data_IF_026505350337
#
_entry.id   IF_026505350337
#
_cell.length_a   1.000
_cell.length_b   1.000
_cell.length_c   1.000
_cell.angle_alpha   90.00
_cell.angle_beta   90.00
_cell.angle_gamma   90.00
#
_symmetry.space_group_name_H-M   'P 1'
#
loop_
_entity.id
_entity.type
_entity.pdbx_description
1 polymer ?
#
# COMPACT_ATOMS: atom_id res chain seq x y z
N UNK A 1 -3.01 27.69 -6.15
CA UNK A 1 -1.30 26.93 -5.73
C UNK A 1 -2.14 26.77 -4.31
N UNK A 2 -2.07 26.04 -3.46
CA UNK A 2 -2.19 25.02 -2.57
C UNK A 2 -0.90 26.02 -1.65
N UNK A 3 -0.86 26.68 -0.95
CA UNK A 3 0.37 27.26 0.09
C UNK A 3 0.90 25.89 0.91
N UNK A 4 2.02 25.52 0.44
CA UNK A 4 2.87 24.82 0.92
C UNK A 4 3.77 24.16 2.19
N UNK A 5 3.37 25.23 2.68
CA UNK A 5 4.46 25.88 3.59
C UNK A 5 3.71 26.13 5.01
N UNK A 6 2.10 26.43 4.90
CA UNK A 6 1.29 27.08 5.87
C UNK A 6 0.83 25.78 6.51
N UNK A 7 1.39 24.75 7.75
CA UNK A 7 0.61 24.26 8.43
C UNK A 7 0.42 24.53 10.16
N UNK A 8 -0.52 24.49 10.70
CA UNK A 8 -0.64 25.41 11.81
C UNK A 8 0.19 24.09 12.82
N UNK A 9 -0.19 22.60 12.61
CA UNK A 9 -0.09 21.47 13.32
C UNK A 9 0.05 20.19 12.91
N UNK A 10 0.78 19.36 13.23
CA UNK A 10 0.81 18.33 12.71
C UNK A 10 0.53 16.84 13.85
N UNK A 11 -0.63 16.16 13.07
CA UNK A 11 -0.86 15.33 14.53
C UNK A 11 -0.87 13.44 13.82
N UNK A 12 -0.37 13.30 14.46
CA UNK A 12 -0.45 11.72 14.55
C UNK A 12 -1.20 10.44 15.56
N UNK A 13 -2.11 9.27 14.77
CA UNK A 13 -2.99 8.83 15.58
C UNK A 13 -2.60 7.43 14.96
N UNK A 14 -3.04 6.29 15.75
CA UNK A 14 -3.57 5.19 14.92
C UNK A 14 -3.68 4.45 13.87
N UNK A 15 -3.72 4.26 12.52
CA UNK A 15 -4.54 4.01 11.60
C UNK A 15 -5.34 3.03 11.93
N UNK A 16 -6.65 2.70 11.90
CA UNK A 16 -7.72 2.00 11.80
C UNK A 16 -7.45 0.88 10.62
N UNK A 17 -8.10 -0.31 10.86
CA UNK A 17 -8.14 -1.09 9.14
C UNK A 17 -8.92 -0.35 8.28
N UNK A 18 -10.15 0.24 8.34
CA UNK A 18 -10.82 0.75 7.58
C UNK A 18 -10.07 2.07 6.78
N UNK A 19 -9.27 3.09 7.57
CA UNK A 19 -8.41 4.03 7.26
C UNK A 19 -7.18 3.67 6.16
N UNK A 20 -6.64 2.36 6.93
CA UNK A 20 -5.88 2.08 5.70
C UNK A 20 -6.44 0.99 4.40
N UNK A 21 -7.47 0.67 4.61
CA UNK A 21 -7.88 0.42 3.09
C UNK A 21 -8.42 1.56 2.19
N UNK A 22 -8.89 3.16 3.20
CA UNK A 22 -9.38 4.00 2.43
C UNK A 22 -8.45 4.37 1.60
N UNK A 23 -6.67 4.22 2.58
CA UNK A 23 -5.58 5.14 1.44
C UNK A 23 -4.91 3.49 0.17
N UNK A 24 -5.43 3.14 0.57
CA UNK A 24 -5.30 1.37 -0.80
C UNK A 24 -5.58 2.10 -2.07
N UNK A 25 -5.10 1.86 -3.17
CA UNK A 25 -5.30 1.64 -4.12
C UNK A 25 -6.03 0.29 -4.74
N UNK A 26 -5.23 -1.02 -3.82
CA UNK A 26 -5.75 -2.21 -4.62
C UNK A 26 -5.03 -3.07 -3.23
N UNK A 27 -5.64 -4.29 -3.58
CA UNK A 27 -4.77 -5.60 -2.38
C UNK A 27 -3.88 -6.43 -3.17
N UNK A 28 -2.39 -6.22 -2.64
CA UNK A 28 -1.88 -7.37 -3.44
C UNK A 28 -1.63 -8.43 -3.04
N UNK A 29 -1.84 -9.46 -3.74
CA UNK A 29 -2.47 -11.29 -3.83
C UNK A 29 -1.31 -11.52 -3.90
N UNK A 30 -0.41 -11.38 -4.68
CA UNK A 30 0.60 -12.22 -5.14
C UNK A 30 2.38 -11.84 -4.71
N UNK A 31 3.02 -12.83 -4.55
CA UNK A 31 4.51 -12.46 -3.85
C UNK A 31 5.43 -12.10 -4.88
N UNK A 32 4.83 -12.17 -6.19
CA UNK A 32 5.86 -11.94 -7.20
C UNK A 32 5.93 -10.66 -7.51
N UNK A 33 7.13 -10.37 -8.25
CA UNK A 33 7.46 -8.72 -9.02
C UNK A 33 7.39 -8.10 -10.11
N UNK A 34 8.58 -9.01 -10.39
CA UNK A 34 8.45 -8.96 -12.24
C UNK A 34 9.10 -9.75 -12.81
N UNK A 35 8.64 -10.02 -13.97
CA UNK A 35 8.97 -11.09 -14.76
C UNK A 35 9.95 -10.72 -15.82
N UNK A 36 11.26 -11.73 -15.21
CA UNK A 36 12.61 -12.03 -15.80
C UNK A 36 13.20 -11.46 -17.02
N UNK A 37 12.28 -11.97 -17.88
CA UNK A 37 12.66 -12.45 -19.27
C UNK A 37 11.70 -10.77 -19.71
N UNK A 38 10.55 -10.34 -19.62
CA UNK A 38 10.52 -9.59 -19.81
C UNK A 38 10.13 -7.96 -19.39
N UNK A 39 11.06 -8.21 -18.38
CA UNK A 39 10.97 -6.74 -17.33
C UNK A 39 9.55 -6.06 -16.69
N UNK A 40 8.18 -6.75 -16.57
CA UNK A 40 7.68 -6.40 -16.80
C UNK A 40 6.69 -6.51 -15.42
N UNK A 41 5.97 -5.83 -15.08
CA UNK A 41 5.54 -6.38 -13.64
C UNK A 41 4.44 -7.18 -13.86
N UNK A 42 4.69 -7.97 -12.66
CA UNK A 42 3.49 -9.36 -12.49
C UNK A 42 2.21 -8.61 -11.86
N UNK A 43 0.48 -8.91 -12.37
CA UNK A 43 -0.33 -8.35 -12.36
C UNK A 43 -1.30 -9.03 -10.86
N UNK A 44 -1.19 -8.39 -10.25
CA UNK A 44 -1.46 -8.35 -8.52
C UNK A 44 -0.36 -8.20 -7.70
N UNK A 45 0.66 -8.73 -8.27
CA UNK A 45 2.15 -8.45 -7.77
C UNK A 45 2.56 -7.46 -7.33
N UNK A 46 3.86 -7.26 -5.96
CA UNK A 46 3.96 -5.93 -5.30
C UNK A 46 4.62 -5.08 -6.22
N UNK A 47 4.75 -4.75 -7.54
CA UNK A 47 5.02 -4.07 -8.44
C UNK A 47 3.88 -3.84 -9.33
N UNK A 48 2.63 -4.46 -9.31
CA UNK A 48 1.26 -4.17 -10.23
C UNK A 48 1.38 -2.78 -10.77
N UNK A 49 0.85 -2.52 -11.98
CA UNK A 49 0.57 -1.51 -12.41
C UNK A 49 -0.76 -0.69 -12.30
N UNK A 50 -1.47 -1.70 -12.10
CA UNK A 50 -2.95 -1.64 -11.84
C UNK A 50 -3.17 -1.10 -10.21
N UNK A 51 -2.42 -1.35 -9.56
CA UNK A 51 -2.42 -0.83 -7.93
C UNK A 51 -1.84 0.66 -8.21
N UNK A 52 -0.84 0.07 -8.39
CA UNK A 52 0.20 1.30 -8.20
C UNK A 52 0.58 2.73 -8.99
N UNK A 53 0.27 2.32 -10.33
CA UNK A 53 -0.07 3.25 -11.46
C UNK A 53 0.89 2.58 -12.41
N UNK A 54 1.47 3.78 -13.71
CA UNK A 54 1.53 2.66 -14.83
C UNK A 54 3.68 2.96 -14.28
N UNK A 55 4.32 2.08 -14.89
CA UNK A 55 5.40 2.33 -15.28
C UNK A 55 6.28 3.28 -16.48
N UNK A 56 5.68 3.85 -16.71
CA UNK A 56 5.84 4.64 -17.93
C UNK A 56 4.91 5.86 -17.85
N UNK A 57 5.18 6.78 -18.31
CA UNK A 57 4.39 8.13 -18.65
C UNK A 57 3.37 7.75 -19.18
N UNK A 58 2.14 7.98 -19.13
CA UNK A 58 1.15 8.21 -20.33
C UNK A 58 0.90 6.59 -21.05
N UNK A 59 0.98 5.67 -20.19
CA UNK A 59 0.87 4.15 -20.99
C UNK A 59 0.93 3.20 -20.27
N UNK A 60 -0.16 2.28 -20.80
CA UNK A 60 -0.73 1.08 -20.18
C UNK A 60 0.08 0.01 -19.93
N UNK A 61 -0.05 -0.96 -18.94
CA UNK A 61 0.60 -2.28 -19.31
C UNK A 61 0.55 -3.08 -20.54
N UNK A 62 -0.85 -3.37 -20.97
CA UNK A 62 -0.74 -3.69 -22.14
C UNK A 62 0.02 -3.35 -23.37
N UNK A 63 0.12 -1.78 -23.73
CA UNK A 63 0.33 -1.26 -24.36
C UNK A 63 -0.84 -0.86 -25.78
N UNK A 64 -2.29 -0.78 -25.12
CA UNK A 64 -3.25 -0.39 -26.30
C UNK A 64 -3.20 0.92 -26.16
N UNK A 65 -3.46 1.16 -24.73
CA UNK A 65 -3.13 3.47 -24.66
C UNK A 65 -2.19 3.40 -23.96
N UNK A 66 -1.64 4.56 -24.91
CA UNK A 66 -0.67 5.16 -25.25
C UNK A 66 -0.65 6.81 -25.24
N UNK A 67 0.88 7.45 -24.88
CA UNK A 67 0.80 8.99 -25.23
C UNK A 67 -0.75 9.67 -24.44
N UNK A 68 -0.17 10.72 -24.39
CA UNK A 68 -1.33 11.79 -23.63
C UNK A 68 -2.87 11.79 -24.22
N UNK A 69 -2.89 11.85 -24.77
CA UNK A 69 -4.32 11.79 -25.00
C UNK A 69 -5.13 11.19 -24.44
N UNK A 70 -4.81 9.87 -24.24
CA UNK A 70 -5.56 9.14 -23.16
C UNK A 70 -5.76 9.37 -21.55
N UNK A 71 -4.99 10.38 -21.00
CA UNK A 71 -4.93 11.07 -20.16
C UNK A 71 -6.04 10.52 -19.10
N UNK A 72 -6.08 9.94 -17.88
CA UNK A 72 -7.38 9.76 -16.95
C UNK A 72 -7.61 8.36 -17.16
N UNK A 73 -7.93 8.03 -18.70
CA UNK A 73 -8.60 6.31 -19.12
C UNK A 73 -7.87 5.52 -18.36
N UNK A 74 -9.02 4.75 -17.99
CA UNK A 74 -8.61 3.45 -17.58
C UNK A 74 -8.52 2.51 -18.53
N UNK A 75 -7.37 1.62 -18.69
CA UNK A 75 -7.61 0.51 -19.52
C UNK A 75 -8.09 -0.46 -19.17
N UNK A 76 -9.28 -1.10 -20.36
CA UNK A 76 -10.51 -1.92 -20.64
C UNK A 76 -9.51 -3.46 -19.94
N UNK A 77 -8.76 -3.67 -20.74
CA UNK A 77 -7.77 -4.81 -21.06
C UNK A 77 -7.05 -5.11 -19.58
N UNK A 78 -6.27 -4.14 -18.79
CA UNK A 78 -5.27 -4.71 -17.82
C UNK A 78 -5.61 -3.60 -16.47
N UNK A 79 -6.45 -2.87 -16.80
CA UNK A 79 -7.10 -1.88 -15.81
C UNK A 79 -6.39 -0.88 -15.18
N UNK A 80 -4.79 -0.55 -16.36
CA UNK A 80 -4.17 0.76 -15.53
C UNK A 80 -4.58 1.28 -15.95
N UNK A 81 -4.78 2.72 -15.40
CA UNK A 81 -4.92 4.01 -15.45
C UNK A 81 -4.07 4.70 -16.22
N UNK A 82 -4.14 5.69 -17.20
CA UNK A 82 -3.14 6.25 -17.90
C UNK A 82 -2.80 7.54 -17.28
N UNK A 83 -1.86 7.49 -16.71
CA UNK A 83 -1.15 8.73 -16.03
C UNK A 83 0.31 9.00 -15.78
N UNK A 84 1.16 9.78 -15.18
CA UNK A 84 2.07 10.18 -14.70
C UNK A 84 3.01 8.61 -14.01
N UNK A 85 4.05 8.01 -13.85
CA UNK A 85 4.42 7.35 -13.31
C UNK A 85 4.57 8.08 -12.34
N UNK A 86 4.91 8.84 -11.76
CA UNK A 86 4.39 10.06 -10.47
C UNK A 86 4.04 9.34 -9.23
N UNK A 87 2.80 8.90 -10.26
CA UNK A 87 1.66 8.64 -9.10
C UNK A 87 2.49 7.69 -7.85
N UNK A 88 2.95 6.34 -8.53
CA UNK A 88 3.52 5.46 -8.09
C UNK A 88 4.45 5.79 -6.88
N UNK A 89 5.02 6.79 -6.96
CA UNK A 89 5.60 7.39 -4.98
C UNK A 89 4.66 8.16 -4.07
N UNK A 90 3.47 7.95 -4.69
CA UNK A 90 2.44 8.05 -3.36
C UNK A 90 1.13 7.38 -3.71
N UNK A 91 0.75 6.54 -4.40
CA UNK A 91 -0.22 5.26 -3.87
C UNK A 91 0.43 4.24 -3.46
N UNK A 92 -0.82 4.20 -2.18
CA UNK A 92 -0.32 2.69 -1.38
C UNK A 92 -1.20 1.68 -1.69
N UNK A 93 -0.90 0.09 -1.85
CA UNK A 93 -1.27 -0.70 -1.47
C UNK A 93 -1.67 -1.62 -0.10
N UNK A 94 -2.19 -2.07 0.09
CA UNK A 94 -2.38 -3.46 1.23
C UNK A 94 -2.66 -4.41 0.93
N UNK A 95 -2.16 -5.57 1.67
CA UNK A 95 -2.68 -6.92 1.88
C UNK A 95 -3.71 -6.86 2.76
N UNK A 96 -4.99 -8.05 2.74
CA UNK A 96 -5.71 -8.62 3.36
C UNK A 96 -5.35 -9.71 4.31
N UNK A 97 -5.19 -9.63 5.80
CA UNK A 97 -4.69 -11.06 6.27
C UNK A 97 -5.77 -11.83 6.53
N UNK A 98 -5.07 -12.91 6.25
CA UNK A 98 -6.90 -13.85 6.90
C UNK A 98 -6.90 -14.08 8.18
N UNK A 99 -5.98 -13.76 8.86
CA UNK A 99 -5.65 -13.79 10.56
C UNK A 99 -5.16 -12.34 11.13
N UNK A 100 -6.27 -12.18 12.40
CA UNK A 100 -5.29 -10.65 12.78
C UNK A 100 -3.82 -11.03 13.55
N UNK A 101 -3.19 -9.71 12.92
CA UNK A 101 -1.81 -10.12 13.80
C UNK A 101 -1.62 -8.57 14.69
N UNK A 102 -0.35 -9.23 16.14
CA UNK A 102 -0.39 -8.15 16.95
C UNK A 102 0.53 -6.65 16.35
N UNK A 103 0.89 -5.63 16.57
CA UNK A 103 1.69 -4.73 15.90
C UNK A 103 2.88 -4.66 16.99
N UNK A 104 3.96 -5.39 16.43
CA UNK A 104 5.40 -5.48 16.92
C UNK A 104 5.75 -4.01 18.01
N UNK A 105 5.54 -3.07 17.76
CA UNK A 105 5.40 -2.03 18.34
C UNK A 105 4.95 -1.95 19.59
N UNK A 106 3.79 -2.19 19.81
CA UNK A 106 2.94 -2.08 21.25
C UNK A 106 3.10 -3.13 21.72
N UNK A 107 3.81 -4.37 21.36
CA UNK A 107 3.67 -5.94 22.34
C UNK A 107 5.59 -5.73 22.59
N UNK A 108 6.52 -5.49 21.89
CA UNK A 108 8.04 -6.04 22.17
C UNK A 108 8.62 -4.44 22.61
N UNK A 109 7.87 -2.94 22.45
CA UNK A 109 8.55 -1.95 22.73
C UNK A 109 8.38 -2.12 24.88
N UNK A 110 9.23 -1.47 24.98
CA UNK A 110 9.51 -1.74 26.65
C UNK A 110 9.43 -0.29 27.09
N UNK A 111 8.33 0.52 28.01
CA UNK A 111 7.45 -0.90 28.51
C UNK A 111 6.54 -1.24 27.74
N UNK A 112 5.76 -2.73 27.83
CA UNK A 112 5.00 -3.11 27.00
C UNK A 112 3.69 -2.37 26.84
N UNK A 113 3.48 -1.55 25.81
CA UNK A 113 1.97 -0.76 25.64
C UNK A 113 0.39 -1.76 25.95
N UNK A 114 0.78 -3.07 25.22
CA UNK A 114 -0.05 -4.30 25.56
C UNK A 114 -0.40 -4.87 26.82
N UNK A 115 1.48 -5.27 27.14
CA UNK A 115 1.10 -5.64 28.60
C UNK A 115 0.54 -4.64 29.54
N UNK A 116 0.61 -3.31 29.98
CA UNK A 116 0.31 -2.31 30.53
C UNK A 116 -1.14 -1.86 30.58
N UNK A 117 -1.71 -2.42 28.85
CA UNK A 117 -3.43 -2.84 29.01
C UNK A 117 -4.12 -3.50 29.77
N UNK A 118 -3.70 -4.63 29.56
CA UNK A 118 -4.41 -5.97 29.95
C UNK A 118 -3.67 -6.49 31.68
N UNK A 119 -2.81 -5.40 32.09
CA UNK A 119 -2.73 -6.07 33.42
C UNK A 119 -1.31 -7.21 33.33
N UNK A 120 -0.51 -7.65 32.22
CA UNK A 120 0.66 -8.82 32.06
C UNK A 120 1.24 -8.40 32.08
N UNK A 121 2.34 -9.74 32.19
CA UNK A 121 3.59 -9.71 32.50
C UNK A 121 3.66 -10.22 30.87
N UNK A 122 4.85 -8.91 29.96
CA UNK A 122 5.19 -9.80 28.65
C UNK A 122 5.18 -11.05 28.29
N UNK A 123 6.20 -11.89 29.41
CA UNK A 123 6.32 -13.29 28.86
C UNK A 123 4.93 -13.97 28.69
N UNK A 124 3.80 -13.31 29.57
CA UNK A 124 2.74 -13.76 29.22
C UNK A 124 2.24 -13.91 28.14
N UNK A 125 2.23 -12.56 27.77
CA UNK A 125 1.73 -12.04 26.31
C UNK A 125 2.26 -12.71 24.98
N UNK A 126 3.63 -13.27 25.23
CA UNK A 126 4.27 -13.41 24.38
C UNK A 126 4.04 -15.03 24.05
N UNK A 127 3.50 -15.72 24.83
CA UNK A 127 3.03 -17.19 25.30
C UNK A 127 1.59 -17.35 24.90
N UNK A 128 1.20 -16.34 24.24
CA UNK A 128 -0.55 -16.03 24.04
C UNK A 128 -0.12 -15.57 22.54
N UNK A 129 0.91 -14.75 21.70
CA UNK A 129 0.96 -14.44 20.37
C UNK A 129 1.77 -15.62 19.97
N UNK A 130 2.55 -16.44 20.44
CA UNK A 130 2.95 -17.32 19.84
C UNK A 130 3.29 -18.52 20.43
#
# INVERSE_FOLDING_TARGET
MLDVNHFDRMRIRLASPEQIRAWSSGEVKKPETINYRTLKSEREGLFCEKIFGPTRDWECHCGKYKRVRYKGVICDRCGVEVTRSKVRRERLGHIELAAPVSHIWYFKGIPSRMGLLLDMSPRALEKILY
#
